data_IF_513492486233
#
_entry.id   IF_513492486233
#
_cell.length_a   1.000
_cell.length_b   1.000
_cell.length_c   1.000
_cell.angle_alpha   90.00
_cell.angle_beta   90.00
_cell.angle_gamma   90.00
#
_symmetry.space_group_name_H-M   'P 1'
#
loop_
_entity.id
_entity.type
_entity.pdbx_description
1 polymer ?
#
# COMPACT_ATOMS: atom_id res chain seq x y z
N UNK A 1 -4.25 -11.45 -5.02
CA UNK A 1 -4.54 -11.90 -3.72
C UNK A 1 -3.11 -12.13 -2.12
N UNK A 2 -3.43 -11.16 -1.71
CA UNK A 2 -2.50 -11.30 -1.09
C UNK A 2 -3.14 -11.64 0.37
N UNK A 3 -2.20 -12.81 1.25
CA UNK A 3 -2.97 -13.61 1.89
C UNK A 3 -2.98 -13.11 3.41
N UNK A 4 -4.16 -13.45 3.59
CA UNK A 4 -4.43 -12.70 5.58
C UNK A 4 -4.38 -13.96 6.31
N UNK A 5 -3.91 -13.66 6.78
CA UNK A 5 -3.39 -14.31 8.40
C UNK A 5 -4.73 -13.91 8.96
N UNK A 6 -5.83 -15.15 9.72
CA UNK A 6 -6.42 -15.26 11.11
C UNK A 6 -5.96 -15.79 12.43
N UNK A 7 -5.47 -14.84 13.17
CA UNK A 7 -4.96 -14.38 14.13
C UNK A 7 -6.33 -14.74 15.57
N UNK A 8 -6.78 -16.21 16.40
CA UNK A 8 -7.81 -16.38 17.12
C UNK A 8 -6.57 -16.53 18.58
N UNK A 9 -7.53 -15.94 19.45
CA UNK A 9 -7.84 -15.28 20.84
C UNK A 9 -8.05 -16.63 21.65
N UNK A 10 -6.77 -17.06 22.64
CA UNK A 10 -7.12 -18.03 23.44
C UNK A 10 -8.23 -18.00 24.13
N UNK A 11 -8.53 -16.69 24.61
CA UNK A 11 -9.92 -16.38 25.44
C UNK A 11 -11.00 -15.63 24.45
N UNK A 12 -11.63 -16.25 23.95
CA UNK A 12 -13.19 -15.88 23.27
C UNK A 12 -13.13 -16.19 21.93
N UNK A 13 -14.26 -15.98 20.91
CA UNK A 13 -14.00 -16.36 19.83
C UNK A 13 -13.87 -15.30 18.72
N UNK A 14 -13.32 -14.04 19.14
CA UNK A 14 -13.05 -12.95 18.23
C UNK A 14 -11.65 -13.79 17.47
N UNK A 15 -12.18 -13.56 15.84
CA UNK A 15 -10.98 -13.49 14.95
C UNK A 15 -10.62 -12.47 14.39
N UNK A 16 -8.98 -12.06 14.06
CA UNK A 16 -8.59 -10.98 13.39
C UNK A 16 -8.03 -11.55 12.82
N UNK A 17 -8.11 -10.45 11.29
CA UNK A 17 -7.41 -10.49 9.83
C UNK A 17 -6.29 -9.86 9.98
N UNK A 18 -5.35 -9.88 10.08
CA UNK A 18 -3.97 -9.26 9.77
C UNK A 18 -3.72 -9.18 8.17
N UNK A 19 -4.10 -8.09 7.73
CA UNK A 19 -3.91 -7.22 6.45
C UNK A 19 -2.36 -6.89 6.47
N UNK A 20 -1.55 -7.25 5.53
CA UNK A 20 -0.32 -6.65 5.12
C UNK A 20 0.99 -6.97 4.76
N UNK A 21 0.68 -8.36 4.53
CA UNK A 21 1.93 -9.07 4.17
C UNK A 21 1.90 -9.42 2.33
N UNK A 22 3.30 -9.26 1.61
CA UNK A 22 3.31 -9.16 0.30
C UNK A 22 3.26 -10.64 0.03
N UNK A 23 2.46 -11.07 -0.64
CA UNK A 23 2.24 -12.75 -1.68
C UNK A 23 2.84 -12.19 -2.93
N UNK A 24 3.03 -13.39 -4.03
CA UNK A 24 3.45 -13.59 -5.44
C UNK A 24 2.11 -12.78 -5.69
N UNK A 25 0.91 -12.50 -5.73
CA UNK A 25 -0.30 -11.74 -6.65
C UNK A 25 -0.18 -10.39 -5.64
N UNK A 26 0.47 -10.17 -4.59
CA UNK A 26 0.69 -9.20 -4.17
C UNK A 26 1.76 -8.31 -3.85
N UNK A 27 2.65 -7.87 -4.94
CA UNK A 27 4.03 -7.82 -4.39
C UNK A 27 3.92 -6.47 -4.01
N UNK A 28 5.45 -6.18 -3.01
CA UNK A 28 6.20 -5.15 -3.08
C UNK A 28 6.10 -4.03 -3.65
N UNK A 29 5.84 -2.61 -3.59
CA UNK A 29 5.67 -1.56 -4.49
C UNK A 29 7.67 -1.93 -5.48
N UNK A 30 7.25 -1.55 -6.45
CA UNK A 30 8.68 -1.24 -7.25
C UNK A 30 8.85 0.27 -6.43
N UNK A 31 10.44 -0.07 -6.26
CA UNK A 31 11.44 0.78 -5.55
C UNK A 31 11.36 1.71 -4.04
N UNK A 32 10.54 0.54 -3.50
CA UNK A 32 10.25 0.17 -1.95
C UNK A 32 11.79 -0.05 -1.32
N UNK A 33 11.77 1.89 -0.17
CA UNK A 33 13.07 1.46 0.11
C UNK A 33 12.96 1.60 1.92
N UNK A 34 14.01 1.39 2.67
CA UNK A 34 13.70 2.02 3.91
C UNK A 34 13.44 3.55 4.27
N UNK A 35 13.87 4.16 3.51
CA UNK A 35 13.62 5.65 3.71
C UNK A 35 12.73 5.56 2.47
N UNK A 36 11.87 5.44 1.92
CA UNK A 36 11.02 5.51 1.48
C UNK A 36 9.43 4.73 1.53
N UNK A 37 8.65 5.55 1.63
CA UNK A 37 6.74 5.78 1.37
C UNK A 37 6.36 5.36 0.28
N UNK A 38 5.84 4.26 -0.27
CA UNK A 38 5.43 4.09 -1.10
C UNK A 38 3.49 3.14 -1.32
N UNK A 39 2.41 4.30 -1.07
CA UNK A 39 0.95 3.70 -1.95
C UNK A 39 0.94 3.57 -2.85
N UNK A 40 0.43 1.94 -3.66
CA UNK A 40 0.01 1.89 -4.67
C UNK A 40 -1.54 1.85 -5.22
N UNK A 41 -1.92 2.37 -5.71
CA UNK A 41 -3.58 2.22 -5.88
C UNK A 41 -3.78 1.22 -7.03
N UNK A 42 -5.03 0.64 -6.95
CA UNK A 42 -5.62 -0.35 -8.46
C UNK A 42 -5.83 -0.10 -9.42
N UNK A 43 -5.99 1.27 -9.98
CA UNK A 43 -5.23 2.40 -10.60
C UNK A 43 -3.94 2.46 -11.32
N UNK A 44 -3.20 1.97 -11.15
CA UNK A 44 -2.27 2.50 -10.99
C UNK A 44 -1.98 3.79 -10.80
N UNK A 45 -1.94 4.80 -9.78
CA UNK A 45 -1.83 5.69 -9.42
C UNK A 45 -0.86 5.11 -8.11
N UNK A 46 0.33 6.09 -7.87
CA UNK A 46 1.21 5.99 -6.98
C UNK A 46 1.71 7.20 -6.35
N UNK A 47 1.37 7.11 -5.02
CA UNK A 47 1.62 8.20 -4.00
C UNK A 47 3.06 7.57 -2.90
N UNK A 48 4.08 8.64 -3.38
CA UNK A 48 5.26 8.00 -2.42
C UNK A 48 6.11 9.10 -2.12
N UNK A 49 6.98 9.44 -0.19
CA UNK A 49 7.42 10.17 0.56
C UNK A 49 8.52 9.42 0.46
N UNK A 50 10.07 10.07 -0.22
CA UNK A 50 11.26 9.81 0.35
C UNK A 50 11.46 10.61 1.08
N UNK A 51 12.29 10.14 2.63
CA UNK A 51 12.59 10.73 3.70
C UNK A 51 14.09 11.80 3.45
N UNK A 52 14.72 10.52 2.44
CA UNK A 52 16.09 11.33 2.21
C UNK A 52 16.37 12.58 1.51
N UNK A 53 15.23 12.66 0.42
CA UNK A 53 15.25 13.75 -0.33
C UNK A 53 14.33 14.63 -0.11
N UNK A 54 13.35 14.63 1.15
CA UNK A 54 12.02 15.44 1.58
C UNK A 54 11.07 15.29 0.57
N UNK A 55 11.15 14.42 -0.73
CA UNK A 55 10.08 14.51 -1.93
C UNK A 55 8.90 14.19 -1.59
N UNK A 56 7.51 14.77 -1.83
CA UNK A 56 6.76 13.84 -2.38
C UNK A 56 6.38 14.03 -3.99
N UNK A 57 5.64 12.39 -4.20
CA UNK A 57 5.84 12.32 -5.72
C UNK A 57 4.35 11.88 -5.55
N UNK A 58 3.53 11.99 -6.94
CA UNK A 58 2.29 11.35 -7.25
C UNK A 58 1.81 11.39 -8.61
N UNK A 59 1.78 9.92 -9.01
CA UNK A 59 2.65 9.43 -10.60
C UNK A 59 1.06 8.75 -10.92
N UNK A 60 0.65 9.33 -12.12
CA UNK A 60 -0.63 8.66 -12.93
C UNK A 60 -1.90 9.14 -11.91
N UNK A 61 -1.71 10.41 -11.58
CA UNK A 61 -3.34 10.65 -10.84
C UNK A 61 -3.88 11.16 -12.28
N UNK A 62 -5.41 10.56 -11.85
CA UNK A 62 -6.24 10.88 -12.56
C UNK A 62 -6.76 12.27 -12.24
N UNK A 63 -6.37 13.21 -13.21
CA UNK A 63 -7.29 14.71 -13.37
C UNK A 63 -8.93 14.74 -13.42
N UNK A 64 -9.52 14.86 -12.52
CA UNK A 64 -10.82 15.34 -13.24
C UNK A 64 -11.06 16.60 -14.11
N UNK A 65 -11.69 16.51 -15.51
CA UNK A 65 -11.59 17.52 -16.26
C UNK A 65 -12.39 18.21 -16.28
N UNK A 66 -11.51 19.04 -15.23
CA UNK A 66 -12.29 20.89 -15.16
C UNK A 66 -11.84 21.71 -16.47
N UNK A 67 -12.53 21.87 -16.95
CA UNK A 67 -12.81 22.14 -18.30
C UNK A 67 -13.68 23.86 -17.62
N UNK A 68 -12.30 24.90 -17.12
CA UNK A 68 -12.72 26.19 -16.96
C UNK A 68 -13.16 26.59 -18.50
#
# INVERSE_FOLDING_TARGET
>A
MSRIYFIASEKGNAKFALGGIFSHASKEPANAALNREITEYEDGTTISYDTKNSTLEINKPKRDKYNG
#
